data_IF_004528180701
#
_entry.id   IF_004528180701
#
_cell.length_a   1.000
_cell.length_b   1.000
_cell.length_c   1.000
_cell.angle_alpha   90.00
_cell.angle_beta   90.00
_cell.angle_gamma   90.00
#
_symmetry.space_group_name_H-M   'P 1'
#
loop_
_entity.id
_entity.type
_entity.pdbx_description
1 polymer ?
#
# COMPACT_ATOMS: atom_id res chain seq x y z
N UNK A 1 64.44 -54.24 -28.39
CA UNK A 1 63.61 -53.92 -29.65
C UNK A 1 62.67 -52.74 -28.55
N UNK A 2 63.39 -51.33 -28.68
CA UNK A 2 62.97 -50.32 -27.61
C UNK A 2 62.41 -49.16 -28.41
N UNK A 3 60.92 -48.92 -28.64
CA UNK A 3 60.50 -47.98 -29.41
C UNK A 3 60.92 -46.56 -28.92
N UNK A 4 60.78 -45.74 -29.89
CA UNK A 4 61.28 -44.10 -29.41
C UNK A 4 59.98 -43.70 -29.12
N UNK A 5 60.07 -42.81 -28.19
CA UNK A 5 59.08 -42.33 -28.23
C UNK A 5 59.07 -40.61 -28.61
N UNK A 6 58.09 -40.54 -30.04
CA UNK A 6 58.58 -39.04 -30.36
C UNK A 6 58.20 -38.09 -29.38
N UNK A 7 59.14 -37.45 -29.14
CA UNK A 7 58.59 -36.10 -28.05
C UNK A 7 58.13 -34.66 -29.51
N UNK A 8 57.30 -34.78 -29.38
CA UNK A 8 56.46 -33.32 -30.10
C UNK A 8 56.71 -32.25 -29.60
N UNK A 9 57.50 -31.16 -30.33
CA UNK A 9 58.11 -29.92 -30.10
C UNK A 9 56.96 -29.37 -30.52
N UNK A 10 56.46 -28.62 -29.61
CA UNK A 10 55.39 -27.43 -29.44
C UNK A 10 55.82 -26.38 -29.95
N UNK A 11 55.32 -25.59 -30.72
CA UNK A 11 56.46 -24.22 -31.52
C UNK A 11 55.88 -23.62 -30.81
N UNK A 12 56.99 -22.43 -31.03
CA UNK A 12 56.53 -21.19 -30.17
C UNK A 12 55.30 -20.53 -30.14
N UNK A 13 54.35 -21.21 -30.78
CA UNK A 13 53.16 -20.61 -31.24
C UNK A 13 51.94 -20.37 -29.72
N UNK A 14 52.41 -21.79 -29.14
CA UNK A 14 51.84 -21.95 -28.38
C UNK A 14 51.47 -21.37 -27.22
N UNK A 15 52.47 -21.03 -26.59
CA UNK A 15 52.39 -19.57 -25.81
C UNK A 15 51.73 -18.50 -26.30
N UNK A 16 51.69 -18.08 -27.48
CA UNK A 16 51.38 -16.10 -27.95
C UNK A 16 49.84 -17.14 -27.92
N UNK A 17 49.58 -18.13 -28.49
CA UNK A 17 47.98 -18.35 -28.52
C UNK A 17 46.90 -17.85 -26.91
N UNK A 18 47.87 -19.12 -25.90
CA UNK A 18 47.38 -18.72 -24.54
C UNK A 18 47.52 -17.44 -24.13
N UNK A 19 48.14 -16.58 -24.63
CA UNK A 19 48.25 -14.97 -24.03
C UNK A 19 47.46 -14.59 -24.99
N UNK A 20 46.96 -14.98 -25.98
CA UNK A 20 45.86 -14.01 -26.67
C UNK A 20 44.82 -14.14 -26.30
N UNK A 21 44.74 -15.13 -25.79
CA UNK A 21 43.67 -15.39 -25.34
C UNK A 21 43.27 -15.17 -23.71
N UNK A 22 44.16 -14.95 -23.24
CA UNK A 22 43.82 -14.73 -21.99
C UNK A 22 43.61 -13.08 -22.07
N UNK A 23 44.81 -12.43 -22.76
CA UNK A 23 44.42 -10.88 -23.26
C UNK A 23 42.73 -10.52 -23.77
N UNK A 24 42.69 -11.50 -24.15
CA UNK A 24 40.46 -11.45 -24.68
C UNK A 24 40.23 -11.63 -23.41
N UNK A 25 40.42 -12.72 -22.81
CA UNK A 25 39.52 -12.99 -21.90
C UNK A 25 39.58 -11.52 -20.74
N UNK A 26 40.78 -10.52 -20.58
CA UNK A 26 40.79 -9.03 -20.07
C UNK A 26 40.67 -8.36 -20.54
N UNK A 27 40.19 -7.92 -21.88
CA UNK A 27 39.41 -7.02 -22.22
C UNK A 27 37.97 -7.27 -22.52
N UNK A 28 37.80 -8.57 -22.59
CA UNK A 28 35.93 -8.64 -22.08
C UNK A 28 35.82 -8.84 -20.78
N UNK A 29 35.89 -7.92 -20.42
CA UNK A 29 35.66 -7.88 -18.64
C UNK A 29 33.71 -8.14 -18.79
N UNK A 30 33.80 -8.83 -17.79
CA UNK A 30 31.99 -8.81 -17.53
C UNK A 30 31.83 -7.56 -17.14
N UNK A 31 30.67 -7.33 -18.37
CA UNK A 31 30.25 -6.43 -18.42
C UNK A 31 29.12 -6.60 -16.72
N UNK A 32 29.34 -5.61 -15.99
CA UNK A 32 28.40 -5.84 -15.24
C UNK A 32 26.91 -5.45 -15.06
N UNK A 33 26.13 -6.44 -15.35
CA UNK A 33 24.71 -6.92 -15.73
C UNK A 33 24.25 -5.61 -14.41
N UNK A 34 24.25 -4.56 -14.96
CA UNK A 34 23.40 -3.65 -14.09
C UNK A 34 21.82 -3.97 -14.36
N UNK A 35 21.37 -4.62 -12.79
CA UNK A 35 19.70 -5.27 -12.76
C UNK A 35 19.36 -3.92 -12.40
N UNK A 36 18.63 -3.49 -13.55
CA UNK A 36 17.98 -2.42 -13.12
C UNK A 36 17.05 -2.42 -11.64
N UNK A 37 16.71 -1.60 -11.13
CA UNK A 37 16.17 -1.32 -9.95
C UNK A 37 14.31 -0.65 -9.74
N UNK A 38 13.56 -1.33 -9.67
CA UNK A 38 12.52 -0.58 -9.14
C UNK A 38 12.59 1.17 -7.85
N UNK A 39 12.36 1.99 -8.47
CA UNK A 39 12.03 3.28 -7.37
C UNK A 39 10.88 3.58 -7.40
N UNK A 40 10.55 3.74 -6.07
CA UNK A 40 8.94 4.25 -5.98
C UNK A 40 9.08 5.67 -5.57
N UNK A 41 8.45 6.42 -6.40
CA UNK A 41 8.30 7.82 -6.43
C UNK A 41 7.24 8.59 -5.96
N UNK A 42 6.19 7.62 -5.78
CA UNK A 42 4.71 7.83 -4.92
C UNK A 42 4.14 6.19 -5.06
N UNK A 43 3.34 6.31 -3.62
CA UNK A 43 2.91 5.20 -3.44
C UNK A 43 1.64 6.17 -2.49
N UNK A 44 -0.17 6.73 -2.97
CA UNK A 44 -1.03 7.11 -2.28
C UNK A 44 -2.08 6.28 -2.64
N UNK A 45 -2.77 7.12 -1.04
CA UNK A 45 -4.26 6.31 -1.12
C UNK A 45 -5.38 7.33 -1.14
N UNK A 46 -6.35 7.70 -2.09
CA UNK A 46 -7.52 8.81 -2.12
C UNK A 46 -8.75 7.78 -1.75
N UNK A 47 -9.70 8.35 -0.44
CA UNK A 47 -10.95 8.00 -0.20
C UNK A 47 -11.85 9.14 -0.79
N UNK A 48 -12.70 8.95 -1.80
CA UNK A 48 -13.67 9.69 -2.14
C UNK A 48 -14.87 9.09 -1.92
N UNK A 49 -15.86 10.21 -1.48
CA UNK A 49 -17.06 10.41 -1.06
C UNK A 49 -18.02 11.28 -1.38
N UNK A 50 -19.10 11.96 -1.63
CA UNK A 50 -19.62 12.76 -2.13
C UNK A 50 -20.91 13.02 -0.78
N UNK A 51 -21.04 12.75 0.29
CA UNK A 51 -21.86 12.65 1.64
C UNK A 51 -21.19 13.46 2.42
N UNK A 52 -20.11 13.81 2.48
CA UNK A 52 -19.39 14.90 3.41
C UNK A 52 -19.18 16.40 2.90
N UNK A 53 -19.42 16.70 2.26
CA UNK A 53 -19.40 18.12 1.20
C UNK A 53 -19.86 19.58 2.23
N UNK A 54 -19.34 19.39 3.31
CA UNK A 54 -19.48 20.13 4.28
C UNK A 54 -17.88 20.90 4.75
N UNK A 55 -17.04 21.22 4.36
CA UNK A 55 -15.79 21.39 4.08
C UNK A 55 -15.00 21.67 2.45
N UNK A 56 -16.02 20.39 1.58
CA UNK A 56 -15.20 20.05 0.29
C UNK A 56 -16.35 21.53 -0.46
N UNK A 57 -16.83 22.31 -0.28
CA UNK A 57 -17.41 22.86 -1.45
C UNK A 57 -17.23 24.52 -1.34
N UNK A 58 -15.52 24.49 -1.68
CA UNK A 58 -14.88 25.71 -1.90
C UNK A 58 -13.98 25.14 -2.88
N UNK A 59 -14.90 25.20 -4.68
CA UNK A 59 -13.77 25.07 -5.56
C UNK A 59 -13.23 23.62 -5.97
N UNK A 60 -13.68 22.68 -5.90
CA UNK A 60 -12.92 21.28 -6.13
C UNK A 60 -11.17 20.95 -5.66
N UNK A 61 -11.72 20.40 -4.07
CA UNK A 61 -10.52 20.26 -4.00
C UNK A 61 -10.30 18.95 -2.73
N UNK A 62 -9.53 18.02 -3.07
CA UNK A 62 -9.45 16.27 -2.99
C UNK A 62 -8.93 16.45 -1.09
N UNK A 63 -9.59 15.46 -0.61
CA UNK A 63 -9.37 15.35 1.00
C UNK A 63 -8.33 13.83 0.80
N UNK A 64 -6.46 14.07 1.83
CA UNK A 64 -5.79 13.50 1.59
C UNK A 64 -5.56 12.15 1.53
N UNK A 65 -4.09 11.84 1.21
CA UNK A 65 -3.17 10.86 0.60
C UNK A 65 -2.74 10.18 2.21
N UNK A 66 -2.13 8.61 1.84
CA UNK A 66 -1.06 8.03 2.63
C UNK A 66 0.31 7.97 1.52
N UNK A 67 1.28 8.51 2.32
CA UNK A 67 2.77 8.55 0.83
C UNK A 67 3.54 7.25 1.95
N UNK A 68 4.05 6.51 1.26
CA UNK A 68 5.55 6.13 1.26
C UNK A 68 6.56 6.46 0.53
N UNK A 69 7.24 6.86 0.25
CA UNK A 69 8.14 7.35 -0.47
C UNK A 69 9.20 8.59 0.01
N UNK A 70 10.17 8.74 -0.12
CA UNK A 70 11.52 9.84 0.52
C UNK A 70 11.04 11.50 -0.81
N UNK A 71 10.76 11.26 -1.81
CA UNK A 71 10.47 12.45 -2.93
C UNK A 71 8.49 13.17 -2.54
N UNK A 72 8.34 13.38 -1.31
CA UNK A 72 7.48 14.68 -0.80
C UNK A 72 7.23 15.44 -2.64
N UNK A 73 5.90 15.62 -2.86
CA UNK A 73 5.52 16.83 -3.98
C UNK A 73 5.16 17.64 -2.80
N UNK A 74 5.72 18.34 -2.18
CA UNK A 74 5.09 19.16 -1.48
C UNK A 74 4.29 20.10 -1.81
N UNK A 75 3.22 20.84 -0.02
CA UNK A 75 3.40 21.85 -0.34
C UNK A 75 1.65 22.64 -0.51
N UNK A 76 0.88 21.44 -0.60
CA UNK A 76 -0.88 22.69 -0.29
C UNK A 76 -1.31 22.18 0.44
N UNK A 77 -2.44 23.25 0.73
CA UNK A 77 -3.36 22.78 2.44
C UNK A 77 -4.52 22.45 2.19
N UNK A 78 -3.71 20.80 2.44
CA UNK A 78 -4.61 19.40 2.92
C UNK A 78 -4.66 18.69 4.00
N UNK A 79 -5.79 18.03 4.44
CA UNK A 79 -5.98 17.42 5.75
C UNK A 79 -6.06 16.02 5.39
N UNK A 80 -4.87 15.33 6.06
CA UNK A 80 -4.26 13.83 6.06
C UNK A 80 -5.81 12.91 6.34
N UNK A 81 -5.65 11.45 6.28
CA UNK A 81 -6.61 10.88 7.00
C UNK A 81 -6.52 10.95 8.82
N UNK A 82 -6.01 11.37 9.02
CA UNK A 82 -5.66 11.87 10.73
C UNK A 82 -6.45 13.03 10.81
N UNK A 83 -6.16 13.87 9.93
CA UNK A 83 -6.75 15.18 10.16
C UNK A 83 -8.54 15.69 9.82
N UNK A 84 -9.00 13.92 9.29
CA UNK A 84 -10.34 14.14 9.20
C UNK A 84 -10.90 13.29 10.03
N UNK A 85 -10.19 12.97 11.09
CA UNK A 85 -10.01 12.08 12.32
C UNK A 85 -10.10 10.18 12.11
N UNK A 86 -9.56 9.91 10.74
CA UNK A 86 -9.61 8.65 10.30
C UNK A 86 -8.63 8.11 11.49
N UNK A 87 -8.73 6.54 11.90
CA UNK A 87 -7.63 5.89 12.78
C UNK A 87 -6.75 5.14 10.94
N UNK A 88 -5.05 5.68 10.59
CA UNK A 88 -4.68 5.09 9.74
C UNK A 88 -3.44 3.86 10.13
N UNK A 89 -3.38 2.49 9.77
CA UNK A 89 -2.38 1.87 10.02
C UNK A 89 -1.59 1.33 8.97
N UNK A 90 -0.26 1.67 9.12
CA UNK A 90 0.78 1.00 7.80
C UNK A 90 1.64 0.26 8.25
N UNK A 91 1.61 -0.93 7.55
CA UNK A 91 2.40 -2.02 7.36
C UNK A 91 3.37 -2.27 5.86
N UNK A 92 4.20 -1.41 5.88
CA UNK A 92 5.50 -1.37 5.08
C UNK A 92 6.30 -3.06 5.04
N UNK A 93 5.71 -3.78 4.22
CA UNK A 93 6.73 -5.10 3.73
C UNK A 93 7.16 -5.22 2.31
N UNK A 94 7.84 -4.39 2.14
CA UNK A 94 8.54 -3.99 1.07
C UNK A 94 9.86 -4.60 1.07
N UNK A 95 10.74 -5.05 0.61
CA UNK A 95 11.93 -5.34 0.38
C UNK A 95 13.05 -4.28 -0.02
N UNK A 96 14.21 -4.99 -0.44
CA UNK A 96 15.53 -3.81 -0.96
C UNK A 96 15.19 -3.35 -1.92
N UNK A 97 14.39 -4.20 -2.69
CA UNK A 97 14.32 -4.00 -4.54
C UNK A 97 13.21 -3.23 -4.72
N UNK A 98 12.39 -2.72 -3.80
CA UNK A 98 11.05 -2.40 -3.38
C UNK A 98 9.61 -3.05 -4.16
N UNK A 99 10.34 -4.75 -3.54
CA UNK A 99 8.96 -5.92 -4.16
C UNK A 99 8.34 -6.10 -2.76
N UNK A 100 7.13 -6.26 -2.75
CA UNK A 100 6.89 -7.36 -1.25
C UNK A 100 5.20 -6.26 -1.49
N UNK A 101 4.79 -6.27 -0.33
CA UNK A 101 3.12 -5.69 0.03
C UNK A 101 3.36 -4.44 1.01
N UNK A 102 2.30 -3.84 0.83
CA UNK A 102 1.89 -2.22 1.57
C UNK A 102 0.78 -2.98 2.10
N UNK A 103 0.47 -2.87 3.39
CA UNK A 103 -1.23 -3.20 4.04
C UNK A 103 -1.25 -1.37 4.64
N UNK A 104 -2.68 -1.63 4.60
CA UNK A 104 -2.87 0.12 5.11
C UNK A 104 -4.34 -0.42 5.38
N UNK A 105 -4.59 -0.41 6.82
CA UNK A 105 -5.81 -0.51 7.62
C UNK A 105 -6.27 1.45 7.83
N UNK A 106 -7.58 1.50 6.89
CA UNK A 106 -8.23 2.85 7.27
C UNK A 106 -9.90 2.45 8.08
N UNK A 107 -9.48 3.08 9.35
CA UNK A 107 -10.47 3.04 10.32
C UNK A 107 -11.59 4.32 10.36
N UNK A 108 -12.86 4.49 10.83
CA UNK A 108 -13.23 5.38 10.44
C UNK A 108 -14.33 5.37 11.77
N UNK A 109 -13.38 6.08 13.17
CA UNK A 109 -14.26 6.06 14.52
C UNK A 109 -15.00 7.03 14.36
N UNK A 110 -15.44 7.95 13.30
CA UNK A 110 -16.60 8.75 13.40
C UNK A 110 -17.63 8.60 13.27
N UNK A 111 -18.52 8.90 13.80
CA UNK A 111 -20.02 8.89 14.34
C UNK A 111 -20.87 8.81 12.66
N UNK A 112 -20.07 9.28 11.59
CA UNK A 112 -20.64 9.81 10.42
C UNK A 112 -20.11 8.27 9.44
N UNK A 113 -21.50 8.37 8.22
CA UNK A 113 -21.01 7.43 7.52
C UNK A 113 -20.93 7.80 5.96
N UNK A 114 -19.45 7.42 5.71
CA UNK A 114 -18.93 8.17 4.20
C UNK A 114 -19.73 7.45 3.21
N UNK A 115 -20.69 7.68 2.32
CA UNK A 115 -21.48 6.75 1.20
C UNK A 115 -22.34 7.88 0.03
N UNK A 116 -22.10 7.21 -0.73
CA UNK A 116 -21.23 6.18 -1.93
C UNK A 116 -19.86 6.29 -1.29
N UNK A 117 -18.62 5.72 -1.60
CA UNK A 117 -17.22 5.96 -1.41
C UNK A 117 -16.45 5.00 -2.19
N UNK A 118 -15.10 5.44 -2.55
CA UNK A 118 -14.29 4.59 -3.21
C UNK A 118 -12.97 4.92 -2.76
N UNK A 119 -12.05 3.82 -2.72
CA UNK A 119 -10.93 4.18 -2.46
C UNK A 119 -10.00 4.20 -3.84
N UNK A 120 -8.98 4.34 -3.68
CA UNK A 120 -8.20 4.41 -5.10
C UNK A 120 -6.61 4.87 -4.66
N UNK A 121 -6.02 3.82 -4.99
CA UNK A 121 -4.44 3.42 -5.00
C UNK A 121 -3.75 4.24 -6.06
N UNK A 122 -2.71 4.30 -6.16
CA UNK A 122 -1.72 5.33 -6.74
C UNK A 122 -0.95 4.62 -7.06
N UNK A 123 -0.57 4.71 -7.71
CA UNK A 123 1.64 4.32 -7.59
C UNK A 123 2.39 4.61 -8.80
N UNK A 124 3.37 5.79 -8.30
CA UNK A 124 4.41 6.22 -9.24
C UNK A 124 5.55 5.40 -8.89
N UNK A 125 5.66 4.84 -9.95
CA UNK A 125 7.01 4.34 -10.14
C UNK A 125 7.95 4.19 -11.05
N UNK A 126 9.61 4.08 -10.32
CA UNK A 126 10.47 3.96 -11.90
C UNK A 126 11.25 2.54 -12.13
N UNK A 127 11.87 2.33 -13.00
CA UNK A 127 12.26 0.97 -13.18
C UNK A 127 13.80 1.61 -13.82
N UNK A 128 14.49 1.86 -13.00
CA UNK A 128 15.94 2.70 -12.97
C UNK A 128 17.09 1.65 -13.62
N UNK A 129 18.00 2.36 -14.04
CA UNK A 129 19.47 2.02 -14.33
C UNK A 129 20.02 2.46 -13.26
N UNK A 130 19.80 3.27 -12.25
CA UNK A 130 20.63 3.60 -11.10
C UNK A 130 19.32 4.10 -10.33
N UNK A 131 19.59 3.92 -8.74
CA UNK A 131 18.70 4.29 -7.67
C UNK A 131 18.43 5.68 -7.89
N UNK A 132 17.04 6.28 -7.64
CA UNK A 132 17.09 8.07 -7.61
C UNK A 132 17.42 8.33 -9.10
N UNK A 133 17.19 7.59 -10.19
CA UNK A 133 17.14 8.12 -11.60
C UNK A 133 15.91 8.86 -12.14
N UNK A 134 15.44 9.56 -12.90
CA UNK A 134 13.79 9.58 -13.51
C UNK A 134 13.93 8.86 -14.94
N UNK A 135 13.45 7.22 -14.65
CA UNK A 135 14.32 6.64 -15.72
C UNK A 135 12.87 6.56 -16.56
N UNK A 136 12.42 6.38 -17.90
CA UNK A 136 11.10 6.32 -18.67
C UNK A 136 10.72 5.39 -18.90
N UNK A 137 9.64 4.28 -18.06
CA UNK A 137 9.15 3.44 -18.36
C UNK A 137 8.09 2.83 -19.80
N UNK A 138 8.80 1.94 -20.20
CA UNK A 138 8.41 1.68 -21.50
C UNK A 138 7.15 0.49 -21.09
N UNK A 139 5.94 1.10 -21.68
CA UNK A 139 4.50 0.39 -21.51
C UNK A 139 4.16 -0.35 -20.27
N UNK A 140 2.81 0.24 -20.33
CA UNK A 140 2.17 -0.64 -19.36
C UNK A 140 0.97 -1.50 -19.97
N UNK A 141 1.17 -2.63 -19.83
CA UNK A 141 0.08 -4.29 -20.03
C UNK A 141 -0.95 -3.66 -19.14
N UNK A 142 -2.33 -4.20 -19.78
CA UNK A 142 -3.42 -4.56 -18.76
C UNK A 142 -3.25 -5.77 -18.48
N UNK A 143 -2.82 -6.11 -17.38
CA UNK A 143 -2.86 -7.67 -16.59
C UNK A 143 -4.35 -7.91 -16.85
N UNK A 144 -4.52 -9.12 -16.90
CA UNK A 144 -6.13 -9.87 -17.22
C UNK A 144 -7.25 -10.03 -15.76
N UNK A 145 -6.67 -9.58 -14.50
CA UNK A 145 -6.87 -9.67 -13.76
C UNK A 145 -6.51 -8.85 -12.39
N UNK A 146 -6.91 -7.47 -12.49
CA UNK A 146 -6.66 -6.38 -11.41
C UNK A 146 -7.08 -6.66 -9.88
N UNK A 147 -7.03 -7.93 -9.46
CA UNK A 147 -7.98 -8.46 -8.40
C UNK A 147 -8.97 -7.99 -7.97
N UNK A 148 -9.67 -7.63 -6.64
CA UNK A 148 -10.87 -6.80 -6.83
C UNK A 148 -11.17 -5.69 -7.04
N UNK A 149 -10.23 -4.79 -7.80
CA UNK A 149 -10.01 -3.27 -8.34
C UNK A 149 -11.48 -3.81 -9.45
N UNK A 150 -12.45 -2.30 -8.73
CA UNK A 150 -13.38 -2.10 -9.71
C UNK A 150 -13.50 -1.32 -11.17
N UNK A 151 -12.38 -0.38 -10.82
CA UNK A 151 -11.37 0.20 -12.21
C UNK A 151 -9.98 0.35 -11.94
N UNK A 152 -9.48 0.88 -13.34
CA UNK A 152 -7.86 0.78 -13.27
C UNK A 152 -7.90 2.43 -14.21
N UNK A 153 -6.59 2.81 -13.85
CA UNK A 153 -6.06 3.40 -15.13
C UNK A 153 -4.43 3.38 -15.07
N UNK A 154 -3.90 3.99 -16.14
CA UNK A 154 -2.82 3.71 -16.71
C UNK A 154 -2.86 5.30 -17.49
N UNK A 155 -2.06 6.33 -17.01
CA UNK A 155 -1.55 7.39 -17.98
C UNK A 155 -0.17 8.15 -17.35
N UNK A 156 0.09 8.80 -17.95
CA UNK A 156 1.37 9.58 -17.59
C UNK A 156 0.84 10.93 -16.32
N UNK A 157 2.00 11.03 -15.76
CA UNK A 157 2.04 11.41 -14.30
C UNK A 157 0.79 12.83 -14.44
N UNK A 158 0.97 13.82 -15.78
CA UNK A 158 0.65 14.78 -16.07
C UNK A 158 -1.16 14.74 -16.85
N UNK A 159 -1.39 13.44 -17.03
CA UNK A 159 -2.64 13.36 -17.81
C UNK A 159 -3.88 13.64 -16.55
N UNK A 160 -5.05 12.63 -17.00
CA UNK A 160 -6.27 12.87 -17.20
C UNK A 160 -6.38 12.21 -15.51
N UNK A 161 -5.32 11.30 -15.20
CA UNK A 161 -5.54 10.59 -13.99
C UNK A 161 -5.98 11.43 -12.40
N UNK A 162 -5.18 12.28 -12.37
CA UNK A 162 -5.78 13.57 -11.54
C UNK A 162 -6.91 14.01 -11.52
N UNK A 163 -7.64 14.27 -12.82
CA UNK A 163 -9.07 14.51 -12.70
C UNK A 163 -10.22 13.55 -12.76
N UNK A 164 -9.26 12.22 -13.03
CA UNK A 164 -10.02 11.39 -12.92
C UNK A 164 -10.04 10.73 -11.16
N UNK A 165 -9.09 10.66 -10.32
CA UNK A 165 -9.51 10.63 -9.04
C UNK A 165 -9.55 12.01 -8.34
N UNK A 166 -10.28 12.78 -8.37
CA UNK A 166 -10.76 14.37 -8.15
C UNK A 166 -12.16 13.72 -8.30
N UNK A 167 -12.73 13.26 -9.44
CA UNK A 167 -14.27 13.13 -9.93
C UNK A 167 -14.44 11.41 -9.16
N UNK A 168 -13.41 11.08 -8.01
CA UNK A 168 -13.67 9.36 -7.64
C UNK A 168 -13.87 8.67 -8.19
N UNK A 169 -13.60 8.59 -10.00
CA UNK A 169 -13.40 7.86 -10.37
C UNK A 169 -12.28 7.09 -11.43
N UNK A 170 -11.80 6.12 -12.39
CA UNK A 170 -11.30 5.94 -13.03
C UNK A 170 -11.69 5.25 -14.51
N UNK A 171 -11.41 5.52 -15.72
CA UNK A 171 -12.09 4.99 -16.88
C UNK A 171 -11.34 4.18 -17.99
N UNK A 172 -10.96 3.47 -16.95
CA UNK A 172 -10.36 1.79 -17.80
C UNK A 172 -10.09 1.86 -18.99
N UNK A 173 -8.31 3.05 -18.99
CA UNK A 173 -7.87 3.57 -20.20
C UNK A 173 -6.20 3.13 -19.46
N UNK A 174 -5.89 2.78 -20.75
CA UNK A 174 -4.31 2.83 -20.49
C UNK A 174 -3.73 3.79 -21.89
N UNK A 175 -3.57 4.86 -21.16
CA UNK A 175 -3.25 6.09 -21.86
C UNK A 175 -1.56 6.58 -22.60
N UNK A 176 -0.88 5.42 -22.83
CA UNK A 176 -0.16 5.04 -22.93
C UNK A 176 0.76 5.62 -24.97
N UNK A 177 1.05 6.89 -24.56
CA UNK A 177 1.50 7.03 -26.39
C UNK A 177 2.58 6.22 -26.60
N UNK A 178 3.05 6.10 -28.18
CA UNK A 178 3.64 4.86 -28.69
C UNK A 178 5.07 5.61 -28.70
N UNK A 179 5.69 5.62 -26.69
CA UNK A 179 6.86 5.82 -26.45
C UNK A 179 7.32 5.57 -25.43
N UNK A 180 8.76 5.32 -24.94
CA UNK A 180 8.94 5.70 -23.31
C UNK A 180 8.91 6.97 -22.88
N UNK A 181 7.59 6.59 -22.35
CA UNK A 181 6.93 7.77 -21.15
C UNK A 181 6.89 7.36 -19.76
N UNK A 182 6.52 7.99 -19.15
CA UNK A 182 6.53 8.16 -17.06
C UNK A 182 5.38 7.96 -17.09
N UNK A 183 5.34 6.53 -16.67
CA UNK A 183 3.63 6.31 -16.15
C UNK A 183 3.17 6.35 -14.38
N UNK A 184 1.96 6.38 -14.36
CA UNK A 184 2.10 6.07 -13.14
C UNK A 184 0.20 5.21 -12.90
N UNK A 185 0.56 4.55 -12.38
CA UNK A 185 -0.56 2.93 -12.04
C UNK A 185 -1.52 3.60 -10.89
N UNK A 186 -3.11 3.28 -11.59
CA UNK A 186 -3.75 3.55 -10.50
C UNK A 186 -5.20 2.32 -10.69
N UNK A 187 -5.44 1.87 -9.03
CA UNK A 187 -6.67 0.96 -8.73
C UNK A 187 -7.34 1.60 -8.34
N UNK A 188 -8.81 1.57 -8.33
CA UNK A 188 -10.19 1.85 -7.85
C UNK A 188 -10.76 0.82 -6.96
N UNK A 189 -11.27 0.90 -5.77
CA UNK A 189 -12.03 0.00 -5.71
C UNK A 189 -13.45 0.91 -4.92
N UNK A 190 -14.41 0.54 -5.26
CA UNK A 190 -15.69 1.10 -4.74
C UNK A 190 -16.45 0.18 -4.13
N UNK A 191 -16.57 0.69 -2.92
CA UNK A 191 -16.96 0.51 -1.17
C UNK A 191 -18.70 0.57 -1.78
N UNK A 192 -19.28 -0.41 -1.93
CA UNK A 192 -20.33 -0.90 -2.59
C UNK A 192 -21.88 -0.69 -1.23
N UNK A 193 -21.09 -0.14 -0.39
CA UNK A 193 -22.25 0.50 1.25
C UNK A 193 -21.09 2.14 1.45
N UNK A 194 -20.38 2.13 1.07
CA UNK A 194 -19.13 3.47 1.72
C UNK A 194 -18.53 2.51 3.04
N UNK A 195 -18.04 3.70 4.07
CA UNK A 195 -17.53 3.32 5.00
C UNK A 195 -18.12 4.02 6.10
N UNK A 196 -19.13 3.16 6.89
CA UNK A 196 -19.79 3.27 8.24
C UNK A 196 -18.75 3.73 9.30
N UNK A 197 -19.70 4.32 9.93
CA UNK A 197 -19.21 4.88 11.55
C UNK A 197 -18.91 3.48 12.17
N UNK A 198 -17.94 3.10 12.93
CA UNK A 198 -17.00 2.03 13.35
C UNK A 198 -17.19 0.94 12.27
N UNK A 199 -16.34 1.77 11.15
CA UNK A 199 -16.08 0.38 10.48
C UNK A 199 -14.73 0.64 10.12
N UNK A 200 -14.04 -0.17 9.46
CA UNK A 200 -12.36 -0.12 8.73
C UNK A 200 -12.49 -0.80 7.55
N UNK A 201 -11.55 -0.23 6.78
CA UNK A 201 -11.25 -0.38 5.12
C UNK A 201 -9.71 -1.51 5.74
N UNK A 202 -9.02 -2.65 5.55
CA UNK A 202 -8.05 -3.20 5.28
C UNK A 202 -7.85 -3.44 3.66
N UNK A 203 -6.79 -2.63 3.30
CA UNK A 203 -6.38 -2.71 1.98
C UNK A 203 -5.22 -3.40 1.84
N UNK A 204 -4.56 -4.49 0.87
CA UNK A 204 -3.35 -4.93 0.92
C UNK A 204 -2.78 -4.50 -0.79
N UNK A 205 -1.53 -4.25 -0.99
CA UNK A 205 -1.46 -3.88 -2.35
C UNK A 205 0.04 -4.88 -2.56
N UNK A 206 0.38 -5.35 -3.75
CA UNK A 206 1.34 -6.14 -3.90
C UNK A 206 2.22 -5.19 -5.20
N UNK A 207 3.29 -5.68 -4.67
CA UNK A 207 4.33 -4.84 -5.89
C UNK A 207 5.16 -5.94 -6.26
N UNK A 208 5.11 -6.58 -7.56
CA UNK A 208 5.64 -7.91 -7.58
C UNK A 208 6.49 -8.09 -9.32
N UNK A 209 7.43 -8.49 -9.28
CA UNK A 209 7.98 -8.91 -10.75
C UNK A 209 7.72 -10.38 -11.37
N UNK A 210 6.65 -10.75 -10.70
CA UNK A 210 5.75 -12.18 -11.73
C UNK A 210 4.57 -11.56 -12.13
N UNK A 211 4.02 -12.32 -12.86
CA UNK A 211 2.54 -11.80 -12.99
C UNK A 211 1.49 -11.99 -12.11
N UNK A 212 1.18 -11.01 -11.65
CA UNK A 212 -0.11 -11.46 -10.38
C UNK A 212 -1.97 -10.80 -11.13
N UNK A 213 -1.52 -10.73 -12.36
CA UNK A 213 -2.55 -10.13 -12.79
C UNK A 213 -2.96 -8.74 -12.59
N UNK A 214 -2.16 -7.91 -12.17
CA UNK A 214 -1.87 -6.61 -12.18
C UNK A 214 -1.87 -5.83 -12.90
N UNK A 215 -2.01 -4.22 -12.85
CA UNK A 215 -1.08 -3.35 -13.90
C UNK A 215 0.07 -3.72 -13.77
N UNK A 216 0.74 -3.72 -15.09
CA UNK A 216 2.26 -3.93 -15.52
C UNK A 216 3.13 -2.85 -16.27
N UNK A 217 3.59 -2.57 -15.93
CA UNK A 217 5.02 -2.04 -16.54
C UNK A 217 6.06 -2.32 -16.67
N UNK A 218 6.74 -2.32 -17.91
CA UNK A 218 7.95 -3.34 -17.88
C UNK A 218 9.38 -1.81 -18.68
N UNK A 219 10.28 -2.59 -18.50
CA UNK A 219 12.05 -1.87 -19.14
C UNK A 219 12.68 -3.11 -18.97
N UNK A 220 13.46 -2.89 -20.21
CA UNK A 220 14.71 -4.03 -20.59
C UNK A 220 14.45 -5.08 -20.02
N UNK A 221 13.43 -6.36 -19.66
CA UNK A 221 13.23 -7.09 -19.13
C UNK A 221 13.16 -7.62 -17.96
N UNK A 222 13.00 -6.12 -16.95
CA UNK A 222 12.41 -6.08 -15.81
C UNK A 222 11.02 -5.55 -16.08
N UNK A 223 10.20 -6.36 -15.12
CA UNK A 223 8.78 -5.71 -14.71
C UNK A 223 8.04 -5.82 -13.61
N UNK A 224 7.45 -4.76 -13.47
CA UNK A 224 6.35 -4.86 -12.15
C UNK A 224 5.07 -4.46 -12.52
N UNK A 225 4.67 -5.47 -11.55
CA UNK A 225 3.01 -6.13 -11.45
C UNK A 225 2.96 -4.89 -10.32
N UNK A 226 1.70 -4.52 -10.14
CA UNK A 226 0.51 -3.49 -9.38
C UNK A 226 -0.29 -4.13 -9.11
N UNK A 227 -1.13 -4.98 -7.86
CA UNK A 227 -2.27 -5.01 -7.96
C UNK A 227 -2.53 -5.37 -6.30
N UNK A 228 -4.16 -4.84 -6.21
CA UNK A 228 -4.38 -5.35 -4.63
C UNK A 228 -5.58 -5.20 -4.45
N UNK A 229 -5.95 -5.54 -3.42
CA UNK A 229 -7.25 -6.06 -2.56
C UNK A 229 -7.90 -5.29 -1.29
N UNK A 230 -8.85 -5.22 -1.20
CA UNK A 230 -9.62 -4.14 -0.74
C UNK A 230 -11.08 -4.90 0.41
N UNK A 231 -10.88 -4.87 1.89
CA UNK A 231 -11.86 -5.44 2.57
C UNK A 231 -12.26 -4.30 3.37
N UNK A 232 -13.81 -4.53 3.74
CA UNK A 232 -14.28 -3.77 4.89
C UNK A 232 -14.62 -4.77 5.53
N UNK A 233 -14.60 -4.38 7.15
CA UNK A 233 -14.45 -5.08 8.49
C UNK A 233 -15.06 -4.05 9.73
N UNK A 234 -15.61 -4.33 10.53
CA UNK A 234 -15.63 -3.38 11.98
C UNK A 234 -14.46 -3.14 12.30
N UNK A 235 -14.10 -2.13 13.01
CA UNK A 235 -13.50 -1.72 14.00
C UNK A 235 -13.40 -2.87 15.01
N UNK A 236 -12.41 -3.16 15.60
CA UNK A 236 -12.24 -3.85 17.08
C UNK A 236 -13.14 -3.32 17.98
N UNK A 237 -13.63 -3.73 18.93
CA UNK A 237 -13.93 -3.17 20.03
C UNK A 237 -13.32 -2.90 21.07
N UNK A 238 -13.03 -1.26 20.85
CA UNK A 238 -12.45 -0.64 21.79
C UNK A 238 -12.11 -0.92 23.02
N UNK A 239 -11.45 -0.75 24.23
CA UNK A 239 -11.28 -1.59 25.58
C UNK A 239 -12.47 -1.32 26.38
N UNK A 240 -13.03 -2.53 26.33
CA UNK A 240 -14.26 -2.24 27.62
C UNK A 240 -13.90 -1.49 28.41
N UNK A 241 -14.23 -0.38 29.13
CA UNK A 241 -13.69 0.30 30.46
C UNK A 241 -14.01 -0.70 31.57
N UNK A 242 -12.87 -1.25 31.94
CA UNK A 242 -12.79 -1.85 33.26
C UNK A 242 -13.12 -0.90 34.56
N UNK A 243 -14.71 -1.30 35.34
CA UNK A 243 -15.25 -0.82 35.94
C UNK A 243 -14.30 0.16 37.08
N UNK A 244 -14.32 0.96 37.12
CA UNK A 244 -13.50 1.81 38.33
C UNK A 244 -13.65 1.13 39.43
N UNK A 245 -13.13 0.81 39.85
CA UNK A 245 -12.89 -0.11 41.62
C UNK A 245 -13.98 1.39 42.23
N UNK A 246 -13.77 2.46 42.13
CA UNK A 246 -15.42 3.21 42.56
C UNK A 246 -16.26 2.58 42.28
N UNK A 247 -17.09 2.59 41.15
CA UNK A 247 -17.99 1.85 40.94
C UNK A 247 -18.93 0.35 41.28
N UNK A 248 -17.32 -0.21 41.37
CA UNK A 248 -17.63 -1.50 42.20
C UNK A 248 -18.00 -1.51 43.71
N UNK A 249 -16.94 -0.70 44.36
CA UNK A 249 -17.61 -0.04 45.85
C UNK A 249 -18.55 0.37 45.91
N UNK A 250 -19.02 1.65 44.85
CA UNK A 250 -20.42 1.92 45.51
C UNK A 250 -21.88 0.74 44.75
N UNK A 251 -21.29 -0.14 43.55
CA UNK A 251 -22.65 -1.61 43.74
C UNK A 251 -22.53 -2.07 44.89
N UNK A 252 -21.15 -2.43 45.96
CA UNK A 252 -21.32 -3.09 46.78
C UNK A 252 -21.98 -2.52 48.34
N UNK A 253 -21.73 -1.57 48.24
CA UNK A 253 -22.27 -0.65 49.54
C UNK A 253 -23.72 0.06 49.23
N UNK A 254 -24.05 -0.06 47.94
CA UNK A 254 -25.36 0.17 48.00
C UNK A 254 -26.10 -1.41 48.26
N UNK A 255 -26.26 -2.10 47.93
CA UNK A 255 -26.64 -3.27 48.14
C UNK A 255 -26.52 -4.06 49.62
N UNK A 256 -25.04 -3.38 50.58
CA UNK A 256 -24.87 -3.73 51.56
C UNK A 256 -25.82 -3.18 52.74
N UNK A 257 -26.22 -1.68 52.17
CA UNK A 257 -27.14 -1.27 53.22
C UNK A 257 -28.12 -1.04 53.36
N UNK A 258 -28.72 -1.88 51.84
CA UNK A 258 -30.43 -2.01 51.52
C UNK A 258 -30.44 -3.32 52.48
N UNK A 259 -29.45 -4.12 52.79
CA UNK A 259 -29.69 -5.18 52.96
C UNK A 259 -29.60 -5.24 54.52
N UNK A 260 -28.84 -4.40 55.28
CA UNK A 260 -28.94 -3.85 56.37
C UNK A 260 -29.70 -3.26 57.22
N UNK A 261 -30.04 -2.13 56.12
CA UNK A 261 -31.48 -1.55 56.56
C UNK A 261 -32.60 -2.44 56.35
N UNK A 262 -33.14 -3.24 56.14
CA UNK A 262 -33.99 -4.20 55.38
C UNK A 262 -33.79 -5.41 57.05
N UNK A 263 -32.93 -5.54 57.17
CA UNK A 263 -32.52 -6.66 58.16
C UNK A 263 -32.97 -5.53 59.81
N UNK A 264 -32.55 -4.62 59.79
CA UNK A 264 -33.03 -4.20 61.29
C UNK A 264 -34.43 -3.54 61.01
N UNK A 265 -34.78 -3.44 60.15
CA UNK A 265 -36.73 -2.71 60.39
C UNK A 265 -37.14 -4.60 60.85
N UNK A 266 -36.88 -5.78 60.49
CA UNK A 266 -37.32 -7.20 60.83
C UNK A 266 -37.29 -7.09 62.93
N UNK A 267 -35.54 -6.80 62.69
CA UNK A 267 -35.25 -7.20 64.33
C UNK A 267 -36.22 -5.87 65.32
N UNK A 268 -36.80 -4.74 64.98
CA UNK A 268 -37.16 -3.67 65.65
C UNK A 268 -38.94 -4.13 65.84
N UNK A 269 -39.06 -4.76 64.65
CA UNK A 269 -40.52 -5.29 64.35
C UNK A 269 -40.43 -6.32 65.79
N UNK A 270 -40.05 -7.08 65.58
CA UNK A 270 -39.61 -8.39 66.42
C UNK A 270 -39.92 -7.97 68.09
N UNK A 271 -39.06 -7.04 68.32
CA UNK A 271 -38.62 -6.53 69.52
C UNK A 271 -40.70 -5.71 70.11
N UNK A 272 -41.38 -4.84 69.55
CA UNK A 272 -42.41 -4.71 70.27
C UNK A 272 -43.42 -5.47 70.22
N UNK A 273 -43.12 -6.62 69.81
CA UNK A 273 -44.19 -7.77 70.02
C UNK A 273 -43.84 -8.63 71.06
N UNK A 274 -42.55 -8.29 72.20
CA UNK A 274 -43.29 -9.15 73.19
C UNK A 274 -43.31 -7.57 74.40
#
# INVERSE_FOLDING_TARGET
MFRRLCSSRMGSGAPLLAWLSFALMLVVGPRSASALTIDINQFSLFLWSPSNDTSINGTSSLQQDIIIGPHNLSGGPFSDFLAQGFSVSVTNGLNANNLGTISVIIGNPTGTTFAPANLIALLDADIVTTPGATDNNLDSAIGTHHGSATAFQVDNPFGSLLGNILAGTLDNTNHIGAGPDDVTLALLYSLGGGLGANQQLNAVFSLTNFDNGGLHQLREGTDLFFNGAVVQSNLPPGPVPTPEPATLLLLGTGAGLSAVARLRRKLSAARIAE
#
